data_IF_446520310992
#
_entry.id   IF_446520310992
#
_cell.length_a   1.000
_cell.length_b   1.000
_cell.length_c   1.000
_cell.angle_alpha   90.00
_cell.angle_beta   90.00
_cell.angle_gamma   90.00
#
_symmetry.space_group_name_H-M   'P 1'
#
loop_
_entity.id
_entity.type
_entity.pdbx_description
1 polymer ?
#
# COMPACT_ATOMS: atom_id res chain seq x y z
N UNK A 1 6.72 10.10 1.08
CA UNK A 1 7.90 9.54 0.29
C UNK A 1 8.17 9.37 -0.74
N UNK A 2 7.00 8.30 -1.35
CA UNK A 2 6.89 8.25 -2.86
C UNK A 2 5.69 8.50 -3.50
N UNK A 3 4.94 9.41 -2.84
CA UNK A 3 3.85 10.02 -3.30
C UNK A 3 3.60 11.34 -3.14
N UNK A 4 4.84 12.05 -2.33
CA UNK A 4 5.25 13.27 -2.10
C UNK A 4 6.45 14.09 -3.08
N UNK A 5 5.36 15.28 -3.96
CA UNK A 5 6.11 15.63 -4.97
C UNK A 5 7.58 16.37 -4.59
N UNK A 6 7.38 16.66 -3.24
CA UNK A 6 8.68 17.15 -2.78
C UNK A 6 9.53 16.24 -2.55
N UNK A 7 9.60 15.12 -2.74
CA UNK A 7 10.75 14.05 -2.23
C UNK A 7 11.60 14.19 -3.85
N UNK A 8 13.26 14.07 -3.13
CA UNK A 8 14.14 13.70 -4.25
C UNK A 8 13.78 12.47 -4.80
N UNK A 9 12.79 11.20 -4.58
CA UNK A 9 12.92 10.16 -4.74
C UNK A 9 11.60 10.23 -5.25
N UNK A 10 10.82 11.08 -5.68
CA UNK A 10 9.42 11.05 -6.73
C UNK A 10 9.76 11.02 -7.85
N UNK A 11 10.61 11.38 -8.62
CA UNK A 11 10.63 11.09 -10.18
C UNK A 11 11.39 10.15 -10.33
N UNK A 12 12.00 9.00 -9.26
CA UNK A 12 12.45 7.67 -9.31
C UNK A 12 11.25 6.44 -10.20
N UNK A 13 10.09 6.58 -9.89
CA UNK A 13 8.83 6.15 -9.87
C UNK A 13 7.59 6.49 -11.15
N UNK A 14 7.65 5.47 -12.24
CA UNK A 14 6.75 6.14 -12.76
C UNK A 14 5.29 6.51 -12.02
N UNK A 15 3.79 6.88 -13.31
CA UNK A 15 2.48 6.77 -12.47
C UNK A 15 2.12 6.22 -12.40
N UNK A 16 2.08 5.02 -13.12
CA UNK A 16 1.58 3.66 -13.22
C UNK A 16 2.40 2.93 -11.54
N UNK A 17 3.39 3.04 -11.19
CA UNK A 17 3.91 2.22 -10.10
C UNK A 17 3.52 3.04 -8.92
N UNK A 18 3.19 4.16 -9.02
CA UNK A 18 2.80 5.06 -7.77
C UNK A 18 1.87 4.74 -7.80
N UNK A 19 0.38 4.56 -8.92
CA UNK A 19 -0.80 4.41 -8.66
C UNK A 19 -1.33 3.27 -8.55
N UNK A 20 -0.42 2.17 -8.73
CA UNK A 20 -0.35 0.52 -7.93
C UNK A 20 0.09 0.45 -6.29
N UNK A 21 1.10 1.54 -5.92
CA UNK A 21 1.58 1.84 -4.79
C UNK A 21 0.77 1.00 -3.50
N UNK A 22 -0.34 1.88 -3.46
CA UNK A 22 -2.12 1.28 -2.76
C UNK A 22 -2.34 -0.19 -2.68
N UNK A 23 -2.40 -0.87 -4.28
CA UNK A 23 -2.88 -2.44 -4.38
C UNK A 23 -1.30 -3.32 -4.11
N UNK A 24 -0.15 -2.41 -4.04
CA UNK A 24 1.08 -3.54 -3.30
C UNK A 24 0.95 -3.79 -1.77
N UNK A 25 0.17 -2.44 -1.20
CA UNK A 25 0.66 -2.28 0.09
C UNK A 25 -0.64 -3.14 0.86
N UNK A 26 -2.02 -3.01 0.25
CA UNK A 26 -3.09 -4.18 0.17
C UNK A 26 -2.28 -5.59 0.12
N UNK A 27 -1.75 -5.83 -0.93
CA UNK A 27 -1.87 -7.35 -1.04
C UNK A 27 -0.90 -7.75 -0.19
N UNK A 28 0.19 -6.79 0.23
CA UNK A 28 1.24 -7.76 1.17
C UNK A 28 0.54 -7.78 2.99
N UNK A 29 -0.86 -6.93 3.31
CA UNK A 29 -1.91 -7.28 4.26
C UNK A 29 -2.34 -7.97 4.21
N UNK A 30 -3.06 -8.15 3.47
CA UNK A 30 -4.44 -9.18 2.65
C UNK A 30 -3.96 -10.52 2.72
N UNK A 31 -3.19 -10.81 1.96
CA UNK A 31 -2.47 -12.15 1.72
C UNK A 31 -1.53 -12.91 2.86
N UNK A 32 -1.28 -12.16 3.71
CA UNK A 32 -0.17 -12.83 4.77
C UNK A 32 1.05 -13.59 4.62
N UNK A 33 1.59 -13.85 3.27
CA UNK A 33 2.43 -14.73 2.41
C UNK A 33 2.58 -15.94 3.16
N UNK A 34 3.43 -16.17 3.72
CA UNK A 34 3.15 -17.79 4.17
C UNK A 34 2.51 -18.24 5.18
N UNK A 35 1.86 -17.30 6.10
CA UNK A 35 0.47 -17.42 6.92
C UNK A 35 -0.25 -17.98 6.51
N UNK A 36 -0.82 -17.72 5.01
CA UNK A 36 -2.18 -18.10 4.43
C UNK A 36 -3.37 -17.57 5.28
N UNK A 37 -3.56 -16.23 5.76
CA UNK A 37 -4.74 -15.39 6.30
C UNK A 37 -5.97 -16.02 5.80
N UNK A 38 -6.76 -16.73 6.19
CA UNK A 38 -7.92 -16.80 5.92
C UNK A 38 -8.69 -15.93 6.57
N UNK A 39 -9.39 -15.18 5.99
CA UNK A 39 -10.71 -14.27 6.30
C UNK A 39 -11.35 -13.88 5.54
N UNK A 40 -12.93 -14.23 5.97
CA UNK A 40 -14.09 -13.44 5.25
C UNK A 40 -14.54 -12.04 5.24
N UNK A 41 -14.06 -11.01 6.00
CA UNK A 41 -14.30 -9.66 6.05
C UNK A 41 -12.35 -8.97 5.70
N UNK A 42 -12.93 -8.09 4.36
CA UNK A 42 -12.11 -7.72 4.13
C UNK A 42 -11.40 -6.27 4.58
N UNK A 43 -12.53 -5.66 5.23
CA UNK A 43 -12.75 -4.75 5.98
C UNK A 43 -11.25 -3.73 6.62
N UNK A 44 -11.00 -5.19 7.72
CA UNK A 44 -9.59 -4.67 8.62
C UNK A 44 -8.37 -4.33 7.58
N UNK A 45 -8.06 -4.81 6.38
CA UNK A 45 -7.33 -4.51 5.65
C UNK A 45 -7.38 -3.41 4.85
N UNK A 46 -8.45 -3.23 4.76
CA UNK A 46 -8.76 -1.61 3.55
C UNK A 46 -8.58 -0.80 4.98
N UNK A 47 -9.03 -1.23 6.18
CA UNK A 47 -8.84 -0.31 7.09
C UNK A 47 -7.28 0.50 7.80
N UNK A 48 -6.73 -0.42 7.39
CA UNK A 48 -5.00 -0.65 7.89
C UNK A 48 -3.95 -0.32 6.80
N UNK A 49 -4.18 -0.75 5.52
CA UNK A 49 -4.07 -0.34 4.40
C UNK A 49 -4.43 1.18 4.08
N UNK A 50 -5.58 1.84 4.34
CA UNK A 50 -5.67 3.47 4.28
C UNK A 50 -4.59 4.16 5.60
N UNK A 51 -5.08 3.71 6.49
CA UNK A 51 -4.29 4.26 7.73
C UNK A 51 -2.57 4.68 7.42
N UNK A 52 -1.56 3.18 7.12
CA UNK A 52 -0.52 2.85 6.81
C UNK A 52 -0.08 4.11 5.45
N UNK A 53 -0.89 3.97 4.15
CA UNK A 53 -1.06 4.89 3.14
C UNK A 53 -0.86 6.56 3.39
N UNK A 54 -1.92 6.59 4.26
CA UNK A 54 -1.96 8.06 4.82
C UNK A 54 -0.63 8.32 5.59
N UNK A 55 -0.06 8.26 6.76
CA UNK A 55 1.28 7.90 7.12
C UNK A 55 2.61 8.04 6.37
N UNK A 56 2.69 7.56 5.19
CA UNK A 56 3.87 7.54 3.91
C UNK A 56 3.50 8.21 2.97
N UNK A 57 2.42 9.19 2.87
CA UNK A 57 2.47 10.36 1.93
C UNK A 57 3.03 11.54 2.69
#
# INVERSE_FOLDING_TARGET
>A
MLLNEDSDVYCEFSEGERSEFVFLLFSHLCLGGQLCQYEDNVQPYLDVTKAIYKDLI
#
